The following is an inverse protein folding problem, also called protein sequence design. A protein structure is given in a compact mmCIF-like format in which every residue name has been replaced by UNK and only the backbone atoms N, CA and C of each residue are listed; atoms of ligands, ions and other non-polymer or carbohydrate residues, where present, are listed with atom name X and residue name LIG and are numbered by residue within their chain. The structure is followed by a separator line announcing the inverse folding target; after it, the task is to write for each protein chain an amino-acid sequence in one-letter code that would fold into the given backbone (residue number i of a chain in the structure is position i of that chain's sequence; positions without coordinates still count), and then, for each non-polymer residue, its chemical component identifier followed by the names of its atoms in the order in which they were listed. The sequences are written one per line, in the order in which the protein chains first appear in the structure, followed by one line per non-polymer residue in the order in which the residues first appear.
data_IF_775158262306
#
_entry.id   IF_775158262306
#
_cell.length_a   1.000
_cell.length_b   1.000
_cell.length_c   1.000
_cell.angle_alpha   90.00
_cell.angle_beta   90.00
_cell.angle_gamma   90.00
#
_symmetry.space_group_name_H-M   'P 1'
#
loop_
_entity.id
_entity.type
_entity.pdbx_description
1 polymer ?
#
# COMPACT_ATOMS: atom_id res chain seq x y z
N UNK A 1 -2.01 20.64 -23.20
CA UNK A 1 -3.12 20.38 -21.92
C UNK A 1 -2.57 21.26 -20.67
N UNK A 2 -3.33 22.41 -20.57
CA UNK A 2 -2.46 23.41 -19.51
C UNK A 2 -2.57 22.27 -18.00
N UNK A 3 -0.92 22.39 -17.82
CA UNK A 3 0.07 22.05 -16.78
C UNK A 3 -0.49 22.37 -15.46
N UNK A 4 -1.20 22.49 -15.07
CA UNK A 4 -1.61 23.13 -13.57
C UNK A 4 -0.44 22.35 -12.85
N UNK A 5 -0.02 23.06 -12.19
CA UNK A 5 1.46 22.53 -11.03
C UNK A 5 0.58 21.87 -9.98
N UNK A 6 0.93 20.54 -10.10
CA UNK A 6 0.16 19.53 -8.90
C UNK A 6 1.00 20.01 -7.98
N UNK A 7 0.14 19.91 -6.50
CA UNK A 7 0.30 19.97 -5.55
C UNK A 7 1.81 19.09 -4.89
N UNK A 8 2.78 19.99 -4.68
CA UNK A 8 3.85 19.46 -4.41
C UNK A 8 4.47 19.08 -2.90
N UNK A 9 4.42 17.71 -2.52
CA UNK A 9 4.77 16.93 -1.58
C UNK A 9 5.97 17.55 -1.15
N UNK A 10 6.25 18.69 -1.09
CA UNK A 10 7.74 18.64 -0.52
C UNK A 10 7.77 18.89 1.14
N UNK A 11 6.85 19.79 1.42
CA UNK A 11 6.42 19.89 3.16
C UNK A 11 6.53 18.84 3.77
N UNK A 12 7.20 19.18 4.96
CA UNK A 12 7.50 18.06 6.23
C UNK A 12 6.23 17.45 6.77
N UNK A 13 6.34 15.95 7.02
CA UNK A 13 5.27 15.65 7.95
C UNK A 13 5.81 15.07 8.83
N UNK A 14 5.83 15.64 10.19
CA UNK A 14 6.76 15.21 11.45
C UNK A 14 6.27 14.05 12.47
N UNK A 15 7.49 12.91 12.13
CA UNK A 15 6.91 11.72 12.95
C UNK A 15 7.42 11.78 14.68
N UNK A 16 6.74 11.25 15.40
CA UNK A 16 7.46 11.69 16.46
C UNK A 16 8.61 10.20 16.69
N UNK A 17 9.11 10.10 18.06
CA UNK A 17 9.87 8.99 18.04
C UNK A 17 9.05 7.71 18.72
N UNK A 18 8.25 7.73 19.32
CA UNK A 18 6.97 7.24 19.80
C UNK A 18 6.35 6.19 18.48
N UNK A 19 6.04 7.11 17.21
CA UNK A 19 5.59 6.47 16.08
C UNK A 19 6.50 5.55 15.37
N UNK A 20 8.00 5.82 15.22
CA UNK A 20 9.17 5.29 14.37
C UNK A 20 9.29 4.00 15.35
N UNK A 21 8.97 4.23 16.71
CA UNK A 21 9.24 2.65 17.75
C UNK A 21 7.76 1.97 17.18
N UNK A 22 6.93 2.37 17.58
CA UNK A 22 5.75 1.89 17.00
C UNK A 22 5.77 0.87 15.86
N UNK A 23 5.85 1.71 14.98
CA UNK A 23 6.15 0.93 13.26
C UNK A 23 7.05 0.11 13.60
N UNK A 24 8.45 0.07 13.82
CA UNK A 24 9.77 -0.54 14.01
C UNK A 24 8.85 -2.11 14.82
N UNK A 25 8.17 -1.68 16.02
CA UNK A 25 8.08 -2.69 17.08
C UNK A 25 7.09 -3.74 16.37
N UNK A 26 5.72 -2.67 15.63
CA UNK A 26 4.64 -3.81 14.81
C UNK A 26 5.13 -4.03 13.48
N UNK A 27 5.47 -3.79 12.51
CA UNK A 27 5.86 -3.80 11.39
C UNK A 27 5.09 -3.04 10.39
N UNK A 28 4.01 -2.27 10.92
CA UNK A 28 3.17 -1.44 10.53
C UNK A 28 2.35 -0.23 11.45
N UNK A 29 2.35 0.84 10.51
CA UNK A 29 1.89 2.08 11.46
C UNK A 29 1.13 2.64 10.40
N UNK A 30 -0.29 3.24 10.75
CA UNK A 30 -1.13 4.15 10.40
C UNK A 30 -0.79 5.60 10.54
N UNK A 31 -1.06 6.70 9.60
CA UNK A 31 -0.41 7.90 9.68
C UNK A 31 -1.93 8.60 9.22
N UNK A 32 -2.24 9.63 9.55
CA UNK A 32 -3.86 10.59 9.35
C UNK A 32 -3.13 11.67 8.30
N UNK A 33 -3.84 11.73 7.57
CA UNK A 33 -3.51 13.26 6.84
C UNK A 33 -2.14 13.52 6.31
N UNK A 34 -1.26 12.50 5.78
CA UNK A 34 0.31 12.46 5.11
C UNK A 34 -0.21 12.99 3.94
N UNK A 35 -1.24 13.44 3.28
CA UNK A 35 -1.66 14.21 2.09
C UNK A 35 -2.72 14.81 2.44
N UNK A 36 -2.86 16.37 1.62
CA UNK A 36 -4.16 17.37 2.07
C UNK A 36 -5.30 16.66 0.73
N UNK A 37 -6.30 17.26 1.56
CA UNK A 37 -7.35 16.96 0.66
C UNK A 37 -7.47 17.44 -0.89
N UNK A 38 -6.55 18.23 -1.02
CA UNK A 38 -5.88 19.12 -2.13
C UNK A 38 -5.29 18.15 -2.94
N UNK A 39 -4.29 17.88 -2.43
CA UNK A 39 -2.74 17.09 -2.69
C UNK A 39 -3.56 15.78 -3.66
N UNK A 40 -4.17 14.58 -2.14
CA UNK A 40 -4.74 13.56 -2.60
C UNK A 40 -5.76 13.65 -3.71
N UNK A 41 -6.61 14.94 -4.11
CA UNK A 41 -7.39 15.00 -4.90
C UNK A 41 -7.23 15.25 -6.01
N UNK A 42 -5.89 16.00 -6.57
CA UNK A 42 -5.26 15.80 -7.46
C UNK A 42 -4.42 15.12 -8.39
N UNK A 43 -3.54 14.45 -7.38
CA UNK A 43 -3.28 12.77 -7.48
C UNK A 43 -4.19 11.84 -8.19
N UNK A 44 -5.06 11.79 -7.50
CA UNK A 44 -6.43 11.00 -7.90
C UNK A 44 -6.87 11.14 -9.53
N UNK A 45 -6.74 12.30 -9.62
CA UNK A 45 -7.38 12.68 -11.23
C UNK A 45 -6.49 12.71 -11.97
N UNK A 46 -5.14 12.19 -11.73
CA UNK A 46 -3.75 11.90 -12.58
C UNK A 46 -4.01 10.24 -12.65
N UNK A 47 -3.84 9.27 -11.63
CA UNK A 47 -4.34 8.69 -11.60
C UNK A 47 -5.69 7.92 -12.78
N UNK A 48 -6.65 8.37 -12.08
CA UNK A 48 -7.68 8.14 -12.98
C UNK A 48 -7.64 8.33 -14.39
N UNK A 49 -6.45 9.22 -14.69
CA UNK A 49 -6.34 9.58 -16.28
C UNK A 49 -5.29 7.73 -16.79
N UNK A 50 -4.27 7.83 -16.16
CA UNK A 50 -3.25 7.01 -16.03
C UNK A 50 -3.68 5.58 -16.21
N UNK A 51 -4.98 5.36 -15.88
CA UNK A 51 -5.64 4.12 -15.65
C UNK A 51 -7.05 4.05 -16.52
N UNK A 52 -7.88 5.02 -17.51
CA UNK A 52 -8.55 4.99 -17.59
C UNK A 52 -9.11 3.73 -19.07
N UNK A 53 -7.72 3.65 -19.90
CA UNK A 53 -7.63 2.87 -21.06
C UNK A 53 -7.45 1.15 -20.86
N UNK A 54 -6.52 0.85 -19.52
CA UNK A 54 -6.27 -0.37 -18.94
C UNK A 54 -7.69 -0.73 -17.86
N UNK A 55 -8.49 -0.35 -17.83
CA UNK A 55 -9.63 -0.39 -16.51
C UNK A 55 -10.68 -0.70 -17.81
N UNK A 56 -11.03 0.33 -18.66
CA UNK A 56 -11.66 -0.04 -19.59
C UNK A 56 -11.74 -1.59 -20.49
N UNK A 57 -10.35 -1.94 -20.54
CA UNK A 57 -9.87 -2.71 -21.00
C UNK A 57 -9.82 -4.45 -20.48
N UNK A 58 -9.90 -4.22 -19.07
CA UNK A 58 -10.25 -5.09 -18.11
C UNK A 58 -11.50 -6.62 -18.55
N UNK A 59 -11.06 -7.63 -18.43
CA UNK A 59 -11.80 -8.82 -18.26
C UNK A 59 -12.89 -8.71 -17.16
N UNK A 60 -14.35 -9.55 -17.65
CA UNK A 60 -15.07 -9.14 -16.55
C UNK A 60 -14.26 -10.23 -14.93
N UNK A 61 -15.18 -9.35 -13.75
CA UNK A 61 -14.64 -9.73 -12.56
C UNK A 61 -14.87 -11.56 -12.44
N UNK A 62 -15.80 -12.16 -13.04
CA UNK A 62 -16.42 -13.56 -13.05
C UNK A 62 -15.12 -14.36 -13.59
N UNK A 63 -14.66 -13.89 -14.38
CA UNK A 63 -13.65 -14.37 -15.29
C UNK A 63 -12.18 -14.36 -14.76
N UNK A 64 -12.01 -13.97 -13.67
CA UNK A 64 -10.26 -13.90 -12.64
C UNK A 64 -10.38 -14.83 -11.99
N UNK A 65 -9.49 -14.95 -11.49
CA UNK A 65 -8.80 -16.00 -10.90
C UNK A 65 -9.59 -15.32 -9.19
N UNK A 66 -8.73 -15.95 -7.91
CA UNK A 66 -9.16 -15.13 -6.69
C UNK A 66 -8.55 -14.26 -6.81
N UNK A 67 -7.19 -13.88 -6.79
CA UNK A 67 -6.44 -12.52 -6.81
C UNK A 67 -7.01 -11.39 -8.01
N UNK A 68 -6.71 -11.84 -9.12
CA UNK A 68 -7.79 -10.69 -10.30
C UNK A 68 -8.96 -10.12 -9.46
N UNK A 69 -9.99 -11.18 -8.71
CA UNK A 69 -11.42 -10.87 -8.48
C UNK A 69 -10.83 -10.09 -7.22
N UNK A 70 -9.83 -9.49 -6.29
CA UNK A 70 -9.52 -8.80 -5.36
C UNK A 70 -9.83 -7.06 -6.03
N UNK A 71 -8.46 -7.02 -6.86
CA UNK A 71 -8.92 -5.87 -7.67
C UNK A 71 -7.60 -5.66 -9.16
N UNK A 72 -8.23 -4.85 -9.68
CA UNK A 72 -7.40 -4.34 -11.12
C UNK A 72 -6.17 -3.67 -10.56
N UNK A 73 -5.35 -3.94 -11.04
CA UNK A 73 -3.86 -3.78 -10.47
C UNK A 73 -3.07 -2.98 -12.17
N UNK A 74 -2.53 -1.83 -11.75
CA UNK A 74 -1.73 -1.30 -13.05
C UNK A 74 -0.22 -0.80 -11.89
N UNK A 75 0.45 -1.29 -12.76
CA UNK A 75 1.94 -0.61 -12.03
C UNK A 75 2.56 -0.08 -12.84
N UNK A 76 3.90 0.46 -12.09
CA UNK A 76 4.70 1.40 -12.64
C UNK A 76 3.83 2.58 -13.61
N UNK A 77 2.73 3.04 -13.08
CA UNK A 77 2.62 4.42 -14.08
C UNK A 77 3.72 5.37 -13.94
N UNK A 78 4.40 5.75 -13.16
CA UNK A 78 5.31 6.83 -13.13
C UNK A 78 6.33 6.50 -14.52
N UNK A 79 6.08 5.30 -14.88
CA UNK A 79 7.11 5.66 -16.36
C UNK A 79 6.53 6.27 -17.62
N UNK A 80 5.18 6.64 -17.77
CA UNK A 80 4.79 6.96 -18.87
C UNK A 80 3.99 7.94 -18.19
N UNK A 81 3.43 8.43 -16.93
CA UNK A 81 3.02 9.55 -16.40
C UNK A 81 3.67 10.13 -15.41
N UNK A 82 3.51 11.04 -16.07
CA UNK A 82 4.34 12.49 -15.59
C UNK A 82 3.43 13.21 -14.00
N UNK A 83 2.25 13.40 -14.23
CA UNK A 83 1.62 13.65 -13.01
C UNK A 83 1.55 12.09 -11.84
N UNK A 84 1.57 10.96 -12.24
CA UNK A 84 1.39 10.28 -11.54
C UNK A 84 3.02 10.20 -10.79
N UNK A 85 4.09 10.14 -11.62
CA UNK A 85 5.43 10.52 -11.43
C UNK A 85 5.61 11.34 -10.22
N UNK A 86 5.25 12.61 -10.19
CA UNK A 86 5.69 13.83 -9.28
C UNK A 86 4.89 13.63 -8.01
N UNK A 87 3.64 12.54 -7.85
CA UNK A 87 3.61 12.05 -7.05
C UNK A 87 4.11 11.28 -6.12
N UNK A 88 4.10 10.34 -6.62
CA UNK A 88 4.91 8.80 -6.43
C UNK A 88 6.55 9.35 -5.80
N UNK A 89 6.95 9.71 -6.47
CA UNK A 89 8.47 10.93 -5.87
C UNK A 89 8.28 11.65 -5.35
N UNK A 90 7.09 11.69 -4.52
CA UNK A 90 7.33 12.94 -3.39
C UNK A 90 7.55 13.18 -2.46
N UNK A 91 8.79 14.35 -2.05
CA UNK A 91 9.76 13.88 -0.86
C UNK A 91 9.04 13.96 0.77
N UNK A 92 7.55 14.25 0.95
CA UNK A 92 7.93 14.06 1.65
C UNK A 92 6.80 12.42 1.91
N UNK A 93 6.78 11.78 1.25
CA UNK A 93 6.46 10.05 1.31
C UNK A 93 7.97 9.45 1.44
N UNK A 94 8.59 10.01 0.62
CA UNK A 94 10.04 9.04 0.83
C UNK A 94 10.80 9.57 2.16
N UNK A 95 10.87 11.03 3.34
CA UNK A 95 11.54 11.41 4.23
C UNK A 95 10.34 10.21 5.21
N UNK A 96 9.03 10.52 5.31
CA UNK A 96 8.46 9.37 5.99
C UNK A 96 8.30 7.54 6.11
N UNK A 97 9.06 7.44 5.16
CA UNK A 97 9.66 5.89 5.05
C UNK A 97 11.14 5.84 5.52
N UNK A 98 11.78 6.90 4.89
CA UNK A 98 13.33 6.97 5.63
C UNK A 98 13.24 6.52 7.26
N UNK A 99 12.23 7.91 7.45
CA UNK A 99 12.74 7.78 9.24
C UNK A 99 11.76 6.48 9.83
N UNK A 100 10.62 6.13 9.37
CA UNK A 100 10.34 4.65 9.71
C UNK A 100 11.42 4.12 9.76
N UNK A 101 12.07 3.28 8.63
CA UNK A 101 12.72 2.05 8.52
C UNK A 101 13.75 3.02 9.16
N UNK A 102 14.44 4.08 9.47
CA UNK A 102 15.98 4.55 10.45
C UNK A 102 17.11 4.90 9.13
N UNK A 103 16.58 5.04 7.46
CA UNK A 103 17.84 5.00 6.58
C UNK A 103 17.75 6.12 6.49
N UNK A 104 18.91 6.58 5.48
CA UNK A 104 19.09 8.10 5.18
C UNK A 104 18.04 8.36 4.08
N UNK A 105 17.59 7.41 3.08
CA UNK A 105 16.68 7.41 2.03
C UNK A 105 16.28 6.38 0.93
N UNK A 106 15.44 6.61 0.35
CA UNK A 106 14.65 5.46 -0.25
C UNK A 106 15.07 5.47 -1.69
N UNK A 107 14.33 4.73 -2.05
CA UNK A 107 14.13 4.14 -4.03
C UNK A 107 13.12 3.59 -4.16
N UNK A 108 12.31 4.54 -5.12
CA UNK A 108 10.81 3.74 -5.57
C UNK A 108 11.21 2.47 -6.16
N UNK A 109 10.42 1.11 -5.98
CA UNK A 109 10.63 0.15 -6.40
C UNK A 109 10.12 -0.03 -7.78
N UNK A 110 8.26 0.33 -7.38
CA UNK A 110 7.56 0.23 -8.13
C UNK A 110 5.94 1.22 -7.26
N UNK A 111 5.46 1.52 -8.62
CA UNK A 111 4.17 2.31 -8.17
C UNK A 111 2.70 1.34 -8.54
N UNK A 112 1.86 1.03 -7.95
CA UNK A 112 0.87 0.57 -8.39
C UNK A 112 -0.76 1.37 -7.88
N UNK A 113 -1.72 1.63 -9.02
CA UNK A 113 -2.81 1.35 -8.59
C UNK A 113 -3.82 0.47 -8.83
N UNK A 114 -4.21 0.36 -7.69
CA UNK A 114 -5.09 -0.16 -7.03
C UNK A 114 -7.08 -0.38 -7.45
N UNK A 115 -8.21 -1.02 -7.77
CA UNK A 115 -9.50 -0.43 -8.26
C UNK A 115 -9.85 -1.70 -7.53
N UNK A 116 -10.47 -1.71 -6.24
CA UNK A 116 -10.80 -2.93 -6.29
C UNK A 116 -12.59 -2.50 -6.36
N UNK A 117 -13.74 -3.51 -7.22
CA UNK A 117 -14.47 -3.49 -7.75
C UNK A 117 -15.84 -4.05 -6.41
N UNK A 118 -17.01 -3.16 -7.26
CA UNK A 118 -17.96 -3.71 -5.77
C UNK A 118 -18.33 -5.66 -5.77
N UNK A 119 -18.33 -6.30 -5.10
CA UNK A 119 -18.71 -7.61 -5.07
C UNK A 119 -17.33 -8.19 -5.11
N UNK A 120 -16.27 -7.55 -5.35
CA UNK A 120 -14.52 -8.18 -5.44
C UNK A 120 -14.37 -8.90 -3.84
N UNK A 121 -13.46 -9.67 -4.39
CA UNK A 121 -12.84 -10.75 -3.30
C UNK A 121 -12.47 -10.23 -2.11
N UNK A 122 -12.23 -10.35 -0.80
CA UNK A 122 -10.50 -9.81 -0.08
C UNK A 122 -9.50 -10.42 -0.70
N UNK A 123 -8.17 -9.83 -0.46
CA UNK A 123 -7.21 -9.90 -0.70
C UNK A 123 -6.56 -10.69 0.33
N UNK A 124 -6.24 -12.37 -0.13
CA UNK A 124 -5.97 -13.49 0.80
C UNK A 124 -4.36 -12.46 1.62
N UNK A 125 -4.20 -13.00 2.82
CA UNK A 125 -3.12 -12.99 3.41
C UNK A 125 -2.06 -13.07 2.76
N UNK A 126 -0.61 -12.34 2.88
CA UNK A 126 0.83 -12.73 2.00
C UNK A 126 1.84 -11.63 2.56
N UNK A 127 2.82 -11.83 2.21
CA UNK A 127 4.14 -10.99 2.87
C UNK A 127 4.57 -10.31 1.03
N UNK A 128 4.43 -9.26 1.29
CA UNK A 128 5.06 -8.18 -0.13
C UNK A 128 6.58 -8.70 -0.48
N UNK A 129 7.16 -8.93 -0.10
CA UNK A 129 8.73 -9.03 -0.40
C UNK A 129 8.70 -10.14 -0.86
N UNK A 130 7.70 -11.43 -0.97
CA UNK A 130 7.78 -12.49 -1.44
C UNK A 130 7.94 -12.53 -2.96
N UNK A 131 7.58 -11.02 -3.21
CA UNK A 131 7.29 -11.19 -4.85
C UNK A 131 8.42 -10.32 -5.57
N UNK A 132 8.95 -9.75 -4.32
CA UNK A 132 10.34 -8.87 -4.18
C UNK A 132 11.83 -9.39 -4.96
N UNK A 133 12.41 -8.88 -6.16
CA UNK A 133 13.72 -9.26 -6.04
C UNK A 133 14.84 -8.69 -5.47
N UNK A 134 14.37 -8.31 -4.21
CA UNK A 134 15.61 -7.41 -3.44
C UNK A 134 16.20 -7.91 -1.88
N UNK A 135 17.19 -8.36 -2.31
CA UNK A 135 18.65 -8.29 -1.14
C UNK A 135 18.57 -7.64 -0.14
N UNK A 136 17.68 -7.03 0.55
CA UNK A 136 17.54 -6.07 1.83
C UNK A 136 16.05 -6.17 2.91
N UNK A 137 16.38 -6.27 3.54
CA UNK A 137 15.09 -6.05 5.08
C UNK A 137 14.76 -5.00 4.90
N UNK A 138 15.22 -3.72 4.27
CA UNK A 138 14.92 -2.33 4.32
C UNK A 138 13.81 -2.11 3.25
N UNK A 139 12.54 -2.90 3.27
CA UNK A 139 11.67 -2.91 2.25
C UNK A 139 10.55 -2.17 2.93
N UNK A 140 9.60 -1.36 2.58
CA UNK A 140 8.58 -0.64 3.14
C UNK A 140 7.47 -0.10 1.78
N UNK A 141 6.38 -0.76 2.07
CA UNK A 141 4.93 -0.12 1.43
C UNK A 141 4.56 0.84 1.62
N UNK A 142 4.23 1.70 1.05
CA UNK A 142 3.12 2.98 1.55
C UNK A 142 1.88 3.14 0.96
N UNK A 143 0.90 2.59 1.35
CA UNK A 143 -0.66 2.42 1.06
C UNK A 143 -1.59 3.78 1.41
N UNK A 144 -2.08 4.57 0.13
CA UNK A 144 -2.92 5.55 0.43
C UNK A 144 -4.15 5.68 -0.40
N UNK A 145 -4.74 5.90 0.44
CA UNK A 145 -5.77 5.57 0.07
C UNK A 145 -6.66 7.03 -0.93
N UNK A 146 -6.75 6.57 -1.98
CA UNK A 146 -7.67 8.06 -3.07
C UNK A 146 -8.53 8.36 -2.76
N UNK A 147 -9.80 7.94 -2.14
CA UNK A 147 -11.21 8.01 -1.65
C UNK A 147 -11.17 7.80 -0.10
N UNK A 148 -12.37 8.18 0.76
CA UNK A 148 -12.53 8.07 2.38
C UNK A 148 -13.04 6.45 2.22
N UNK A 149 -12.51 5.67 3.05
CA UNK A 149 -12.82 3.99 3.42
C UNK A 149 -13.87 4.09 4.52
N UNK A 150 -14.54 3.09 4.61
CA UNK A 150 -15.24 2.42 5.82
C UNK A 150 -14.61 0.82 5.95
N UNK A 151 -14.47 0.15 7.49
CA UNK A 151 -14.45 -1.53 7.07
C UNK A 151 -14.72 -2.20 5.96
N UNK A 152 -15.73 -2.45 5.57
CA UNK A 152 -16.55 -2.82 4.58
C UNK A 152 -16.40 -2.98 3.20
N UNK A 153 -15.20 -1.58 3.20
CA UNK A 153 -14.89 -1.40 1.81
C UNK A 153 -13.41 -2.00 1.36
N UNK A 154 -12.92 -2.87 2.32
CA UNK A 154 -11.93 -3.53 2.10
C UNK A 154 -10.35 -2.99 2.80
N UNK A 155 -10.54 -2.33 3.84
CA UNK A 155 -9.20 -1.61 4.57
C UNK A 155 -7.99 -2.57 4.59
N UNK A 156 -7.17 -2.38 4.55
CA UNK A 156 -5.84 -3.17 5.08
C UNK A 156 -5.51 -3.67 6.70
N UNK A 157 -5.43 -5.02 6.96
CA UNK A 157 -5.53 -5.71 8.07
C UNK A 157 -4.10 -6.01 8.29
N UNK A 158 -3.38 -6.05 9.57
CA UNK A 158 -2.06 -6.29 9.83
C UNK A 158 -2.09 -7.45 10.83
N UNK A 159 -1.36 -8.13 10.72
CA UNK A 159 -0.86 -9.16 11.92
C UNK A 159 0.60 -8.48 12.67
N UNK A 160 0.27 -7.44 13.53
CA UNK A 160 1.58 -7.28 14.32
C UNK A 160 2.33 -7.66 14.74
N UNK A 161 3.56 -7.03 14.16
CA UNK A 161 5.06 -7.68 14.77
C UNK A 161 5.50 -9.62 13.98
N UNK A 162 4.38 -9.47 13.15
CA UNK A 162 5.20 -10.60 11.41
C UNK A 162 6.15 -10.62 11.29
N UNK A 163 6.30 -9.37 11.21
CA UNK A 163 7.88 -8.88 10.24
C UNK A 163 8.94 -9.57 10.84
N UNK A 164 9.05 -9.87 12.16
CA UNK A 164 10.24 -10.21 12.67
C UNK A 164 10.30 -11.80 12.49
N UNK A 165 9.71 -12.15 12.14
CA UNK A 165 9.43 -13.87 11.26
C UNK A 165 10.62 -13.93 9.69
N UNK A 166 10.46 -13.10 9.05
CA UNK A 166 10.99 -12.57 8.14
C UNK A 166 10.44 -13.70 6.48
N UNK A 167 10.92 -14.10 5.75
CA UNK A 167 10.20 -14.91 4.78
C UNK A 167 10.12 -16.46 5.28
N UNK A 168 8.57 -16.30 5.51
CA UNK A 168 7.83 -17.80 5.48
C UNK A 168 7.70 -18.53 3.93
N UNK A 169 8.68 -19.02 3.25
CA UNK A 169 8.81 -19.89 2.69
C UNK A 169 7.82 -20.94 2.19
N UNK A 170 6.89 -21.41 3.31
CA UNK A 170 6.00 -22.68 2.86
C UNK A 170 4.44 -21.91 2.70
N UNK A 171 4.79 -20.82 3.18
CA UNK A 171 2.91 -20.21 3.08
C UNK A 171 2.60 -20.32 1.14
N UNK A 172 4.15 -19.96 0.16
CA UNK A 172 3.46 -19.41 -1.23
C UNK A 172 2.80 -18.67 -1.58
N UNK A 173 2.61 -18.47 -2.60
CA UNK A 173 2.06 -17.13 -3.37
C UNK A 173 0.50 -16.72 -2.71
N UNK A 174 -0.35 -15.71 -2.84
CA UNK A 174 -1.54 -15.37 -2.45
C UNK A 174 -2.49 -16.26 -3.25
N UNK A 175 -3.30 -16.87 -2.77
CA UNK A 175 -4.31 -18.13 -2.95
C UNK A 175 -5.02 -18.28 -1.76
N UNK A 176 -6.19 -19.42 -1.95
CA UNK A 176 -6.97 -19.34 -0.82
C UNK A 176 -5.89 -20.43 0.43
N UNK A 177 -4.93 -21.21 -0.16
CA UNK A 177 -3.82 -21.81 0.15
C UNK A 177 -3.12 -21.17 1.32
N UNK A 178 -3.04 -19.83 0.65
CA UNK A 178 -1.95 -19.25 1.76
C UNK A 178 -2.80 -18.11 2.50
N UNK A 179 -4.00 -17.88 2.32
CA UNK A 179 -5.26 -17.75 3.17
C UNK A 179 -4.86 -18.44 4.38
N UNK A 180 -5.44 -19.81 4.48
CA UNK A 180 -5.82 -20.25 5.35
C UNK A 180 -4.22 -20.87 5.84
N UNK A 181 -2.89 -20.85 5.14
CA UNK A 181 -2.05 -21.38 6.04
C UNK A 181 -1.38 -20.10 7.09
N UNK A 182 -1.56 -18.66 6.76
CA UNK A 182 -1.21 -17.72 7.38
C UNK A 182 -2.09 -17.59 8.10
N UNK A 183 -3.68 -17.47 8.16
CA UNK A 183 -4.28 -17.43 9.10
C UNK A 183 -3.79 -18.23 10.45
N UNK A 184 -3.93 -19.50 10.16
CA UNK A 184 -3.71 -20.58 10.83
C UNK A 184 -2.17 -20.07 11.55
N UNK A 185 -1.47 -19.74 11.07
CA UNK A 185 -0.01 -18.78 11.60
C UNK A 185 -0.53 -17.76 12.57
N UNK A 186 -0.86 -16.89 12.32
CA UNK A 186 -1.10 -16.29 13.11
C UNK A 186 -1.83 -16.20 14.32
N UNK A 187 -2.77 -16.90 13.95
CA UNK A 187 -3.58 -17.49 15.20
C UNK A 187 -2.56 -18.27 16.19
N UNK A 188 -1.94 -19.30 15.38
CA UNK A 188 -1.19 -20.53 16.66
C UNK A 188 -0.05 -19.29 17.14
N UNK A 189 0.14 -18.34 16.27
CA UNK A 189 1.67 -16.85 17.26
C UNK A 189 0.97 -16.54 18.08
N UNK A 190 -0.32 -16.11 17.98
CA UNK A 190 -1.35 -15.19 18.82
C UNK A 190 -0.63 -13.89 18.46
N UNK A 191 -0.86 -13.16 16.83
CA UNK A 191 -0.56 -11.98 16.48
C UNK A 191 -1.60 -11.14 16.88
N UNK A 192 -1.59 -9.98 17.13
CA UNK A 192 -2.85 -9.22 17.17
C UNK A 192 -2.93 -8.58 15.99
N UNK A 193 -3.91 -8.91 15.04
CA UNK A 193 -5.24 -8.74 13.56
C UNK A 193 -5.42 -6.91 14.28
N UNK A 194 -4.58 -5.88 13.35
CA UNK A 194 -5.38 -4.77 13.49
C UNK A 194 -5.25 -4.31 12.48
N UNK A 195 -6.70 -3.44 12.08
CA UNK A 195 -6.62 -2.45 10.89
C UNK A 195 -7.51 -1.16 11.38
N UNK A 196 -7.69 -0.54 10.54
CA UNK A 196 -8.65 0.95 10.94
C UNK A 196 -9.96 0.44 10.48
N UNK A 197 -10.74 0.95 11.55
CA UNK A 197 -12.28 0.92 11.22
C UNK A 197 -12.82 1.59 10.09
N UNK A 198 -12.13 3.18 9.74
CA UNK A 198 -12.76 4.43 8.56
C UNK A 198 -10.62 4.88 8.14
N UNK A 199 -10.77 5.31 7.19
CA UNK A 199 -9.33 5.78 6.58
C UNK A 199 -10.20 7.07 5.54
N UNK A 200 -9.60 8.28 5.62
CA UNK A 200 -9.94 9.43 4.99
C UNK A 200 -8.92 9.47 4.02
N UNK A 201 -9.16 9.95 2.79
CA UNK A 201 -8.25 10.29 1.58
C UNK A 201 -7.69 10.43 1.45
N UNK A 202 -6.03 10.33 1.72
CA UNK A 202 -4.96 11.25 1.98
C UNK A 202 -4.42 10.56 3.09
N UNK A 203 -5.03 9.78 3.88
CA UNK A 203 -3.87 9.17 4.86
C UNK A 203 -3.35 7.84 4.50
N UNK A 204 -2.47 7.38 5.42
CA UNK A 204 -1.87 6.42 5.02
C UNK A 204 -1.46 5.58 5.98
N UNK A 205 -0.85 3.86 5.30
CA UNK A 205 -0.17 3.35 6.53
C UNK A 205 1.18 2.90 5.67
N UNK A 206 1.87 2.75 6.51
CA UNK A 206 3.14 1.65 6.32
C UNK A 206 3.65 0.52 6.79
N UNK A 207 4.16 -0.08 5.76
CA UNK A 207 4.23 -1.56 6.64
C UNK A 207 5.68 -1.80 6.05
N UNK A 208 6.73 -2.85 6.53
CA UNK A 208 7.60 -3.59 6.03
C UNK A 208 6.94 -4.78 4.72
N UNK A 209 8.07 -5.27 4.16
CA UNK A 209 8.04 -6.34 3.15
C UNK A 209 7.60 -7.52 3.53
N UNK A 210 8.18 -8.17 4.87
CA UNK A 210 7.49 -8.99 5.73
C UNK A 210 6.88 -9.16 6.93
#
# INVERSE_FOLDING_TARGET
MDTALLPSLESRYDISDAQKAAFRGNGHIYLPGVCSPEEISSCRREILDATAEPRVAATDLEKRDTYGKAFLQMMNLWVGHEGVKQFVFGKRIAEIAAELMGVSGTRLYHDQALFKEGRGGYTPWHQDQHYWPLDTLNTITVWIPLVDLTADMGIMQFASKSHVNGYLSEMGAISDESEARIDEFVEGKGYEVTGQPVMKAGDATFHYGW
#
